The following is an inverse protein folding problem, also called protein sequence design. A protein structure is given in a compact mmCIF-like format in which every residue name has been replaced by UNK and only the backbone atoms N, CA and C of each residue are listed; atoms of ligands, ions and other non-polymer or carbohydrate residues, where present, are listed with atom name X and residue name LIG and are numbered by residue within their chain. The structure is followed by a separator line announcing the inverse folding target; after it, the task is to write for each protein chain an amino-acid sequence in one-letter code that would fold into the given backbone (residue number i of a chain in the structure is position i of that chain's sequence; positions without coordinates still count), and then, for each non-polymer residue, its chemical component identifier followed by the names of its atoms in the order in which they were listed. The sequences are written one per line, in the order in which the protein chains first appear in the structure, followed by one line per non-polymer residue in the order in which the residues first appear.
data_IF_047541839563
#
_entry.id   IF_047541839563
#
_cell.length_a   1.000
_cell.length_b   1.000
_cell.length_c   1.000
_cell.angle_alpha   90.00
_cell.angle_beta   90.00
_cell.angle_gamma   90.00
#
_symmetry.space_group_name_H-M   'P 1'
#
loop_
_entity.id
_entity.type
_entity.pdbx_description
1 polymer ?
#
# COMPACT_ATOMS: atom_id res chain seq x y z
N UNK A 1 15.12 -30.90 0.37
CA UNK A 1 13.68 -31.04 0.08
C UNK A 1 13.48 -29.58 0.03
N UNK A 2 13.24 -28.87 -1.15
CA UNK A 2 12.44 -27.71 -0.96
C UNK A 2 11.20 -27.18 0.18
N UNK A 3 11.21 -26.58 0.46
CA UNK A 3 9.68 -26.10 1.17
C UNK A 3 8.85 -25.63 -0.18
N UNK A 4 7.69 -26.10 0.05
CA UNK A 4 6.61 -25.96 -0.72
C UNK A 4 5.29 -24.83 -0.33
N UNK A 5 5.49 -23.87 -1.10
CA UNK A 5 4.72 -22.62 -0.61
C UNK A 5 3.48 -22.25 -1.33
N UNK A 6 2.67 -22.82 -0.99
CA UNK A 6 0.91 -22.34 -1.60
C UNK A 6 1.03 -20.40 -1.15
N UNK A 7 0.51 -19.99 -2.23
CA UNK A 7 -0.13 -18.04 -2.47
C UNK A 7 -1.08 -18.09 -2.96
N UNK A 8 -2.50 -17.50 -1.92
CA UNK A 8 -3.48 -16.45 -2.36
C UNK A 8 -2.68 -15.49 -3.02
N UNK A 9 -3.05 -15.43 -4.75
CA UNK A 9 -2.40 -14.35 -5.45
C UNK A 9 -3.91 -13.75 -6.20
N UNK A 10 -5.02 -14.39 -5.81
CA UNK A 10 -6.52 -13.60 -6.45
C UNK A 10 -6.37 -11.64 -6.69
N UNK A 11 -5.48 -11.47 -5.29
CA UNK A 11 -5.13 -9.83 -5.74
C UNK A 11 -4.04 -9.26 -6.97
N UNK A 12 -3.52 -10.59 -7.22
CA UNK A 12 -2.83 -10.20 -9.07
C UNK A 12 -3.59 -10.65 -10.38
N UNK A 13 -4.52 -11.74 -9.43
CA UNK A 13 -5.62 -12.09 -11.02
C UNK A 13 -5.93 -11.06 -11.78
N UNK A 14 -7.81 -11.11 -11.30
CA UNK A 14 -8.77 -10.08 -12.07
C UNK A 14 -8.94 -8.62 -12.27
N UNK A 15 -8.55 -8.33 -11.00
CA UNK A 15 -8.12 -6.93 -10.09
C UNK A 15 -7.10 -6.62 -9.19
N UNK A 16 -5.70 -6.29 -9.92
CA UNK A 16 -4.83 -6.12 -9.57
C UNK A 16 -4.86 -4.78 -8.47
N UNK A 17 -3.93 -5.44 -7.29
CA UNK A 17 -4.68 -3.83 -6.07
C UNK A 17 -3.17 -3.49 -5.35
N UNK A 18 -3.04 -2.70 -4.59
CA UNK A 18 -1.87 -2.19 -3.53
C UNK A 18 -1.45 -3.72 -3.09
N UNK A 19 -2.26 -4.27 -2.80
CA UNK A 19 -1.90 -5.59 -1.87
C UNK A 19 -1.35 -6.65 -2.90
N UNK A 20 -1.99 -6.94 -4.20
CA UNK A 20 -1.32 -7.59 -5.08
C UNK A 20 0.04 -7.20 -5.62
N UNK A 21 0.07 -5.51 -5.64
CA UNK A 21 1.66 -5.01 -5.89
C UNK A 21 2.82 -5.55 -4.82
N UNK A 22 2.25 -5.60 -3.36
CA UNK A 22 2.99 -6.55 -2.68
C UNK A 22 3.60 -7.61 -2.34
N UNK A 23 2.59 -8.43 -3.04
CA UNK A 23 2.56 -10.05 -3.19
C UNK A 23 3.61 -10.05 -4.46
N UNK A 24 3.38 -8.99 -5.44
CA UNK A 24 4.21 -9.18 -6.62
C UNK A 24 5.78 -8.61 -6.51
N UNK A 25 6.01 -7.67 -5.92
CA UNK A 25 7.18 -7.28 -5.14
C UNK A 25 7.79 -8.42 -4.40
N UNK A 26 7.04 -9.00 -3.36
CA UNK A 26 8.20 -9.94 -2.72
C UNK A 26 8.43 -11.56 -3.38
N UNK A 27 7.33 -11.56 -4.38
CA UNK A 27 7.68 -13.31 -5.23
C UNK A 27 8.61 -12.87 -5.93
N UNK A 28 8.85 -11.64 -6.59
CA UNK A 28 9.82 -11.50 -7.87
C UNK A 28 10.99 -11.31 -6.94
N UNK A 29 11.52 -10.98 -5.83
CA UNK A 29 12.43 -11.40 -4.93
C UNK A 29 12.57 -12.66 -4.39
N UNK A 30 11.71 -13.34 -3.84
CA UNK A 30 11.51 -14.61 -2.70
C UNK A 30 11.55 -15.73 -3.90
N UNK A 31 11.29 -15.59 -5.09
CA UNK A 31 11.31 -17.12 -6.25
C UNK A 31 13.08 -16.77 -6.71
N UNK A 32 13.82 -16.17 -6.59
CA UNK A 32 15.35 -16.47 -6.47
C UNK A 32 15.97 -17.51 -5.55
N UNK A 33 15.54 -17.40 -4.68
CA UNK A 33 15.42 -18.53 -3.52
C UNK A 33 15.67 -19.88 -3.87
N UNK A 34 16.28 -21.02 -4.16
CA UNK A 34 16.53 -21.99 -4.38
C UNK A 34 15.33 -23.22 -3.08
N UNK A 35 15.36 -22.46 -2.40
CA UNK A 35 15.17 -23.46 -1.21
C UNK A 35 13.88 -23.50 -1.23
N UNK A 36 13.00 -22.58 -2.02
CA UNK A 36 11.23 -22.84 -2.26
C UNK A 36 11.00 -23.27 -3.41
N UNK A 37 9.66 -23.77 -3.48
CA UNK A 37 9.04 -24.28 -4.55
C UNK A 37 7.89 -23.46 -4.46
N UNK A 38 7.43 -22.56 -5.49
CA UNK A 38 5.83 -21.91 -5.68
C UNK A 38 4.81 -22.42 -6.36
N UNK A 39 3.81 -22.25 -5.61
CA UNK A 39 2.53 -22.37 -6.22
C UNK A 39 1.62 -21.41 -5.74
N UNK A 40 1.26 -20.47 -7.25
CA UNK A 40 0.23 -19.88 -6.80
C UNK A 40 -1.46 -19.93 -7.14
N UNK A 41 -2.13 -19.73 -6.02
CA UNK A 41 -3.88 -19.78 -6.56
C UNK A 41 -4.13 -18.53 -7.13
N UNK A 42 -5.15 -18.77 -8.31
CA UNK A 42 -5.82 -17.31 -8.68
C UNK A 42 -6.84 -17.34 -8.96
N UNK A 43 -7.77 -16.93 -9.40
CA UNK A 43 -9.13 -16.74 -9.49
C UNK A 43 -9.36 -16.57 -11.16
N UNK A 44 -8.27 -15.66 -11.95
CA UNK A 44 -7.95 -15.94 -13.71
C UNK A 44 -6.38 -15.55 -13.61
N UNK A 45 -6.35 -16.39 -14.90
CA UNK A 45 -4.68 -16.08 -15.26
C UNK A 45 -4.51 -15.31 -16.37
N UNK A 46 -5.54 -14.33 -16.38
CA UNK A 46 -5.22 -13.41 -17.85
C UNK A 46 -4.45 -12.36 -17.46
N UNK A 47 -4.12 -11.82 -16.04
CA UNK A 47 -3.34 -11.15 -15.58
C UNK A 47 -1.71 -11.04 -16.33
N UNK A 48 -1.41 -9.83 -16.62
CA UNK A 48 0.45 -9.97 -16.80
C UNK A 48 1.31 -10.26 -16.03
N UNK A 49 0.82 -10.31 -14.91
CA UNK A 49 1.64 -9.93 -13.34
C UNK A 49 1.56 -11.60 -13.27
N UNK A 50 0.71 -12.80 -13.09
CA UNK A 50 0.47 -14.18 -12.99
C UNK A 50 1.12 -14.60 -14.57
N UNK A 51 0.89 -14.59 -15.76
CA UNK A 51 1.56 -15.03 -17.02
C UNK A 51 3.08 -15.27 -16.93
N UNK A 52 3.38 -13.78 -16.22
CA UNK A 52 5.00 -13.43 -16.24
C UNK A 52 5.91 -14.60 -14.80
N UNK A 53 4.78 -15.17 -13.82
CA UNK A 53 5.19 -16.32 -13.17
C UNK A 53 5.27 -17.56 -13.52
N UNK A 54 4.36 -17.67 -14.30
CA UNK A 54 3.98 -18.39 -15.19
C UNK A 54 5.13 -19.04 -15.99
N UNK A 55 5.25 -17.90 -16.83
CA UNK A 55 6.05 -18.14 -17.94
C UNK A 55 7.94 -18.54 -17.53
N UNK A 56 8.25 -18.28 -15.96
CA UNK A 56 9.17 -18.41 -15.37
C UNK A 56 9.19 -20.00 -14.39
N UNK A 57 8.05 -20.70 -14.80
CA UNK A 57 7.84 -22.06 -14.70
C UNK A 57 7.28 -22.04 -12.88
N UNK A 58 6.91 -20.75 -12.33
CA UNK A 58 5.94 -21.44 -11.17
C UNK A 58 4.74 -21.86 -11.88
N UNK A 59 4.23 -23.29 -10.74
CA UNK A 59 2.77 -23.16 -11.23
C UNK A 59 1.56 -22.68 -10.71
N UNK A 60 1.00 -22.24 -11.38
CA UNK A 60 -0.60 -21.34 -11.22
C UNK A 60 -1.42 -21.97 -11.61
N UNK A 61 -2.38 -22.33 -10.67
CA UNK A 61 -3.88 -22.98 -10.58
C UNK A 61 -4.85 -22.02 -10.43
N UNK A 62 -5.39 -21.96 -11.51
CA UNK A 62 -6.98 -20.95 -11.50
C UNK A 62 -8.26 -21.65 -11.22
N UNK A 63 -9.19 -20.83 -10.54
CA UNK A 63 -10.28 -20.81 -10.42
C UNK A 63 -11.46 -20.48 -11.79
N UNK A 64 -11.11 -20.00 -12.16
CA UNK A 64 -11.40 -19.42 -13.68
C UNK A 64 -12.70 -18.62 -13.93
N UNK A 65 -12.66 -17.88 -12.97
CA UNK A 65 -13.94 -17.14 -12.78
C UNK A 65 -13.71 -15.99 -11.68
N UNK A 66 -13.63 -14.42 -12.08
CA UNK A 66 -13.53 -13.62 -11.36
C UNK A 66 -14.14 -13.27 -10.27
N UNK A 67 -13.35 -12.78 -9.20
CA UNK A 67 -13.79 -12.53 -7.61
C UNK A 67 -14.14 -11.13 -7.48
N UNK A 68 -15.30 -10.80 -7.79
CA UNK A 68 -16.04 -9.64 -7.92
C UNK A 68 -17.08 -8.97 -6.88
N UNK A 69 -17.18 -10.04 -6.16
CA UNK A 69 -18.31 -9.71 -4.61
C UNK A 69 -18.10 -10.76 -3.85
N UNK A 70 -18.46 -10.19 -2.99
CA UNK A 70 -18.20 -11.30 -1.22
C UNK A 70 -18.66 -12.73 -1.21
N UNK A 71 -19.81 -12.78 -2.28
CA UNK A 71 -20.13 -14.18 -2.46
C UNK A 71 -19.33 -14.81 -3.35
N UNK A 72 -18.43 -14.36 -4.32
CA UNK A 72 -17.36 -15.27 -4.81
C UNK A 72 -16.72 -15.43 -4.06
N UNK A 73 -15.63 -14.71 -3.01
CA UNK A 73 -15.02 -14.77 -1.98
C UNK A 73 -15.21 -16.07 -1.22
N UNK A 74 -16.01 -16.25 -0.77
CA UNK A 74 -16.48 -17.49 -0.68
C UNK A 74 -16.70 -19.00 -1.15
N UNK A 75 -17.06 -19.09 -2.39
CA UNK A 75 -16.88 -20.11 -3.24
C UNK A 75 -15.30 -20.34 -3.61
N UNK A 76 -14.46 -18.98 -4.29
CA UNK A 76 -13.43 -19.26 -4.34
C UNK A 76 -12.25 -19.32 -3.05
N UNK A 77 -12.69 -19.27 -1.95
CA UNK A 77 -12.10 -20.12 -0.65
C UNK A 77 -12.25 -21.70 -0.82
N UNK A 78 -13.57 -21.85 -1.12
CA UNK A 78 -14.04 -23.26 -1.71
C UNK A 78 -12.96 -23.87 -2.38
N UNK A 79 -12.63 -23.61 -3.30
CA UNK A 79 -11.68 -24.12 -4.30
C UNK A 79 -10.22 -24.08 -3.88
N UNK A 80 -10.09 -22.69 -2.86
CA UNK A 80 -8.80 -23.20 -2.33
C UNK A 80 -8.44 -24.35 -1.64
N UNK A 81 -9.64 -24.59 -0.42
CA UNK A 81 -9.72 -25.50 0.30
C UNK A 81 -9.73 -27.23 -0.07
N UNK A 82 -10.30 -27.01 -1.33
CA UNK A 82 -10.06 -28.17 -2.19
C UNK A 82 -8.29 -28.50 -3.07
N UNK A 83 -7.70 -27.42 -3.21
CA UNK A 83 -6.65 -27.59 -4.01
C UNK A 83 -5.60 -27.42 -3.53
N UNK A 84 -5.59 -27.18 -1.75
CA UNK A 84 -4.35 -27.12 -1.39
C UNK A 84 -4.65 -28.68 -0.54
N UNK A 85 -5.73 -29.64 -0.42
CA UNK A 85 -5.92 -31.04 -0.32
C UNK A 85 -4.95 -31.80 -1.27
N UNK A 86 -4.78 -31.50 -2.32
CA UNK A 86 -4.14 -31.97 -3.69
C UNK A 86 -3.13 -31.57 -3.57
N UNK A 87 -2.40 -30.46 -3.19
CA UNK A 87 -1.12 -29.97 -3.32
C UNK A 87 0.08 -30.14 -2.52
N UNK A 88 -0.91 -30.17 -1.26
CA UNK A 88 -0.29 -30.50 0.03
C UNK A 88 1.15 -29.74 0.12
N UNK A 89 0.95 -28.05 0.51
CA UNK A 89 2.09 -27.63 0.58
C UNK A 89 2.92 -27.37 2.14
N UNK A 90 3.82 -26.95 2.44
CA UNK A 90 4.19 -27.23 3.72
C UNK A 90 3.87 -25.90 4.51
N UNK A 91 3.70 -24.69 3.67
CA UNK A 91 3.11 -23.38 3.79
C UNK A 91 2.21 -22.90 3.05
N UNK A 92 0.90 -22.25 3.40
CA UNK A 92 0.14 -21.61 2.84
C UNK A 92 0.19 -19.95 3.18
N UNK A 93 0.35 -19.38 2.30
CA UNK A 93 0.54 -17.79 2.71
C UNK A 93 -0.68 -16.97 2.03
N UNK A 94 -1.93 -16.63 2.83
CA UNK A 94 -2.63 -15.65 2.49
C UNK A 94 -2.66 -14.08 2.85
N UNK A 95 -2.24 -13.66 1.36
CA UNK A 95 -1.65 -12.24 1.15
C UNK A 95 -3.12 -11.11 1.82
N UNK A 96 -4.12 -11.71 2.12
CA UNK A 96 -4.94 -10.48 2.10
C UNK A 96 -5.95 -10.90 3.38
N UNK A 97 -4.81 -10.85 4.52
CA UNK A 97 -5.44 -11.10 6.37
C UNK A 97 -6.69 -12.34 6.50
N UNK A 98 -7.52 -12.87 5.69
CA UNK A 98 -8.46 -13.24 5.92
C UNK A 98 -8.45 -14.69 5.85
N UNK A 99 -8.00 -15.85 6.34
CA UNK A 99 -8.11 -17.07 5.02
C UNK A 99 -9.02 -17.32 5.75
N UNK A 100 -9.72 -18.88 4.79
CA UNK A 100 -10.64 -19.74 4.62
C UNK A 100 -11.28 -20.49 6.08
N UNK A 101 -12.09 -20.83 6.83
CA UNK A 101 -12.72 -20.76 8.08
C UNK A 101 -12.24 -22.56 7.38
N UNK A 102 -11.83 -23.08 8.40
CA UNK A 102 -11.63 -24.78 8.50
C UNK A 102 -10.94 -25.02 7.02
N UNK A 103 -9.29 -24.68 6.90
CA UNK A 103 -8.40 -25.18 6.07
C UNK A 103 -8.50 -26.52 6.06
N UNK A 104 -7.70 -27.25 7.14
CA UNK A 104 -7.69 -28.65 7.51
C UNK A 104 -6.49 -29.08 6.38
N UNK A 105 -5.49 -29.58 7.53
CA UNK A 105 -4.21 -29.99 6.54
C UNK A 105 -2.96 -30.21 7.36
N UNK A 106 -1.98 -30.43 7.16
CA UNK A 106 -0.65 -30.70 7.41
C UNK A 106 0.86 -29.67 7.41
N UNK A 107 -0.43 -28.31 6.72
CA UNK A 107 0.38 -27.30 6.56
C UNK A 107 0.72 -26.09 7.19
N UNK A 108 1.75 -24.91 7.71
CA UNK A 108 1.26 -24.12 8.22
C UNK A 108 0.89 -22.94 7.32
N UNK A 109 0.35 -22.23 8.27
CA UNK A 109 -0.64 -20.68 7.97
C UNK A 109 0.34 -19.26 8.05
N UNK A 110 0.28 -19.13 7.12
CA UNK A 110 1.21 -17.79 6.91
C UNK A 110 0.37 -16.47 6.20
N UNK A 111 0.34 -15.92 7.13
CA UNK A 111 -1.22 -14.49 6.67
C UNK A 111 -0.36 -12.87 6.69
N UNK A 112 0.09 -12.11 5.83
CA UNK A 112 -0.12 -10.80 5.83
C UNK A 112 -0.90 -9.95 6.17
N UNK A 113 -0.68 -8.98 7.41
CA UNK A 113 -1.78 -7.93 7.31
C UNK A 113 -1.21 -7.00 7.45
N UNK A 114 -2.07 -6.00 6.51
CA UNK A 114 -1.78 -4.65 5.69
C UNK A 114 -2.27 -3.51 6.86
N UNK A 115 -3.49 -3.60 7.69
CA UNK A 115 -3.93 -2.47 7.87
C UNK A 115 -4.82 -3.14 9.07
N UNK A 116 -5.64 -2.12 10.07
CA UNK A 116 -6.60 -2.50 10.68
C UNK A 116 -7.50 -1.27 10.56
N UNK A 117 -7.95 -0.93 9.32
CA UNK A 117 -8.47 0.27 8.84
C UNK A 117 -10.11 0.07 9.39
N UNK A 118 -10.21 -1.16 8.44
CA UNK A 118 -11.70 -1.65 8.94
C UNK A 118 -12.52 -1.81 10.40
N UNK A 119 -11.37 -1.72 11.50
CA UNK A 119 -11.78 -1.40 12.96
C UNK A 119 -11.92 -0.25 12.81
N UNK A 120 -10.65 0.51 13.07
CA UNK A 120 -10.31 1.67 13.38
C UNK A 120 -10.95 3.37 12.71
N UNK A 121 -11.10 3.08 11.54
CA UNK A 121 -12.09 3.72 10.95
C UNK A 121 -13.24 3.58 10.16
N UNK A 122 -14.38 3.00 11.15
CA UNK A 122 -15.41 2.70 11.07
C UNK A 122 -16.11 3.36 10.22
N UNK A 123 -16.47 4.75 10.20
CA UNK A 123 -16.91 6.39 10.09
C UNK A 123 -16.50 5.71 8.08
N UNK A 124 -15.13 5.40 7.83
CA UNK A 124 -14.89 4.88 6.17
C UNK A 124 -15.30 3.78 5.46
N UNK A 125 -15.53 2.89 6.33
CA UNK A 125 -15.91 1.57 5.98
C UNK A 125 -17.45 0.59 6.08
N UNK A 126 -17.80 1.56 7.30
CA UNK A 126 -19.25 1.22 7.42
C UNK A 126 -19.15 -0.21 8.96
N UNK A 127 -20.27 -0.30 9.52
CA UNK A 127 -20.26 -0.88 10.59
C UNK A 127 -20.36 -2.24 10.32
N UNK A 128 -21.21 -2.81 9.28
CA UNK A 128 -21.43 -4.11 8.96
C UNK A 128 -19.89 -4.48 8.32
N UNK A 129 -19.19 -4.04 7.59
CA UNK A 129 -18.10 -4.42 6.90
C UNK A 129 -17.19 -4.73 8.15
N UNK A 130 -16.68 -3.48 9.24
CA UNK A 130 -16.16 -3.72 10.46
C UNK A 130 -16.02 -4.56 11.36
N UNK A 131 -17.37 -4.93 11.74
CA UNK A 131 -17.85 -6.05 12.46
C UNK A 131 -17.67 -7.99 11.54
N UNK A 132 -17.89 -7.33 10.37
CA UNK A 132 -17.44 -8.90 9.54
C UNK A 132 -15.47 -8.71 9.45
N UNK A 133 -15.37 -7.96 8.97
CA UNK A 133 -13.96 -7.84 9.35
C UNK A 133 -12.99 -8.01 10.35
N UNK A 134 -13.43 -7.83 11.74
CA UNK A 134 -13.24 -7.99 13.27
C UNK A 134 -13.35 -9.75 13.72
N UNK A 135 -14.64 -10.18 13.08
CA UNK A 135 -15.37 -11.45 13.59
C UNK A 135 -14.25 -12.30 12.53
N UNK A 136 -14.12 -12.06 11.30
CA UNK A 136 -13.03 -13.28 10.15
C UNK A 136 -11.70 -12.78 10.73
N UNK A 137 -10.92 -11.97 10.99
CA UNK A 137 -10.18 -12.07 11.35
C UNK A 137 -9.56 -12.62 12.57
N UNK A 138 -10.61 -11.97 13.81
CA UNK A 138 -10.15 -13.03 14.99
C UNK A 138 -10.62 -14.35 14.86
N UNK A 139 -11.13 -15.14 14.40
CA UNK A 139 -11.05 -16.56 13.57
C UNK A 139 -9.89 -16.88 12.94
N UNK A 140 -9.33 -15.83 12.34
CA UNK A 140 -8.26 -16.08 11.36
C UNK A 140 -6.61 -16.45 12.26
N UNK A 141 -6.59 -15.27 13.22
CA UNK A 141 -5.87 -15.82 13.88
C UNK A 141 -5.53 -16.59 15.12
N UNK A 142 -6.83 -17.78 15.59
CA UNK A 142 -6.88 -18.19 16.26
C UNK A 142 -6.09 -20.02 15.13
N UNK A 143 -5.98 -19.83 13.70
CA UNK A 143 -5.92 -20.67 12.78
C UNK A 143 -3.97 -20.09 12.25
N UNK A 144 -3.43 -19.18 12.55
CA UNK A 144 -2.57 -18.13 12.02
C UNK A 144 -1.37 -18.98 12.67
N UNK A 145 -0.10 -19.35 11.76
CA UNK A 145 1.17 -19.83 12.36
C UNK A 145 2.43 -18.50 12.23
N UNK A 146 1.94 -17.74 11.36
CA UNK A 146 3.13 -16.75 10.94
C UNK A 146 2.05 -15.61 10.79
N UNK A 147 2.96 -14.48 11.25
CA UNK A 147 2.12 -13.24 10.45
C UNK A 147 3.62 -12.08 10.15
N UNK A 148 2.91 -11.52 8.74
CA UNK A 148 4.12 -10.50 8.82
C UNK A 148 3.07 -9.53 8.31
N UNK A 149 3.91 -8.80 8.75
CA UNK A 149 3.50 -7.18 8.79
C UNK A 149 3.91 -6.03 8.38
N UNK A 150 3.24 -5.13 7.62
CA UNK A 150 3.98 -3.76 6.64
C UNK A 150 4.58 -3.35 6.97
N UNK A 151 4.33 -3.15 8.62
CA UNK A 151 4.89 -1.84 9.51
C UNK A 151 4.83 -1.99 10.95
N UNK A 152 5.68 -1.72 11.88
CA UNK A 152 5.41 -1.42 13.24
C UNK A 152 3.97 -1.10 13.05
N UNK A 153 3.16 -0.10 13.35
CA UNK A 153 2.10 0.42 13.34
C UNK A 153 1.32 -0.63 13.50
N UNK A 154 1.07 -1.10 12.50
CA UNK A 154 0.23 -2.43 12.07
C UNK A 154 0.33 -3.59 13.27
N UNK A 155 1.51 -3.73 13.25
CA UNK A 155 1.56 -4.75 14.46
C UNK A 155 0.89 -4.43 15.39
N UNK A 156 1.47 -3.21 16.17
CA UNK A 156 1.04 -2.85 17.25
C UNK A 156 -0.58 -2.22 17.39
N UNK A 157 -0.99 -2.27 16.26
CA UNK A 157 -2.53 -2.31 16.28
C UNK A 157 -3.51 -3.20 16.09
N UNK A 158 -2.53 -4.26 15.38
CA UNK A 158 -3.33 -5.48 15.54
C UNK A 158 -3.51 -6.58 17.01
N UNK A 159 -1.98 -6.21 17.58
CA UNK A 159 -1.81 -6.14 19.02
C UNK A 159 -2.95 -5.89 19.70
N UNK A 160 -3.19 -4.43 19.90
CA UNK A 160 -4.36 -3.82 20.69
C UNK A 160 -5.45 -4.44 20.38
N UNK A 161 -6.14 -4.76 19.70
CA UNK A 161 -7.20 -5.23 18.91
C UNK A 161 -7.27 -6.51 19.15
N UNK A 162 -6.16 -7.44 19.23
CA UNK A 162 -6.29 -9.02 19.23
C UNK A 162 -5.19 -9.32 19.98
N UNK A 163 -4.45 -9.25 21.52
CA UNK A 163 -3.93 -9.54 22.39
C UNK A 163 -3.48 -10.86 21.65
N UNK A 164 -4.28 -11.82 21.44
CA UNK A 164 -3.30 -13.14 21.19
C UNK A 164 -2.39 -13.38 20.43
N UNK A 165 -2.76 -12.17 18.89
CA UNK A 165 -1.17 -12.00 17.97
C UNK A 165 0.27 -11.99 18.46
N UNK A 166 0.00 -11.24 19.71
CA UNK A 166 1.07 -11.31 20.49
C UNK A 166 1.88 -12.55 20.28
N UNK A 167 1.48 -14.11 20.94
CA UNK A 167 2.02 -15.08 20.78
C UNK A 167 2.46 -15.79 19.42
N UNK A 168 1.65 -14.80 18.40
CA UNK A 168 2.55 -15.47 17.07
C UNK A 168 3.30 -14.99 16.76
N UNK A 169 4.02 -16.01 15.93
CA UNK A 169 5.58 -15.54 15.58
C UNK A 169 5.57 -14.60 14.25
N UNK A 170 6.26 -13.67 14.20
CA UNK A 170 6.08 -12.29 13.26
C UNK A 170 7.30 -11.68 12.44
N UNK A 171 6.99 -11.13 11.47
CA UNK A 171 8.14 -10.60 10.75
C UNK A 171 7.20 -9.44 10.45
N UNK A 172 8.39 -7.89 10.17
CA UNK A 172 7.92 -6.87 9.69
C UNK A 172 8.49 -6.91 8.33
N UNK A 173 7.84 -7.33 7.54
CA UNK A 173 7.70 -7.32 5.94
C UNK A 173 7.50 -5.95 5.34
N UNK A 174 8.07 -5.21 5.38
CA UNK A 174 7.55 -3.84 4.71
C UNK A 174 7.52 -3.96 3.44
N UNK A 175 6.99 -2.63 2.82
CA UNK A 175 6.36 -2.61 1.15
C UNK A 175 7.74 -2.63 0.40
N UNK A 176 8.10 -3.48 -0.09
CA UNK A 176 9.58 -2.77 -1.14
C UNK A 176 9.47 -2.27 -1.85
N UNK A 177 10.81 -1.63 -1.81
CA UNK A 177 10.75 -0.10 -2.70
C UNK A 177 11.56 -0.79 -3.87
N UNK A 178 11.29 -0.64 -4.78
CA UNK A 178 12.16 -1.16 -6.25
C UNK A 178 12.82 0.04 -6.69
N UNK A 179 13.97 -0.36 -6.90
CA UNK A 179 14.87 0.70 -7.52
C UNK A 179 14.44 1.61 -8.96
N UNK A 180 14.39 2.35 -9.45
CA UNK A 180 14.16 3.35 -10.82
C UNK A 180 14.61 2.35 -11.56
N UNK A 181 13.54 2.17 -12.94
CA UNK A 181 14.12 0.82 -14.34
C UNK A 181 14.65 2.16 -15.01
N UNK A 182 14.12 3.57 -14.58
CA UNK A 182 14.75 4.28 -15.98
C UNK A 182 15.01 5.67 -15.06
N UNK A 183 16.42 5.98 -15.45
CA UNK A 183 16.87 7.59 -15.51
C UNK A 183 16.19 8.61 -16.39
N UNK A 184 15.28 9.30 -16.03
CA UNK A 184 14.94 10.63 -17.24
C UNK A 184 15.36 12.23 -15.97
N UNK A 185 16.11 12.77 -16.51
CA UNK A 185 16.58 13.90 -15.75
C UNK A 185 15.29 14.95 -15.57
N UNK A 186 14.91 15.53 -14.45
CA UNK A 186 13.93 15.82 -14.17
C UNK A 186 14.10 17.41 -14.56
N UNK A 187 12.38 17.51 -14.99
CA UNK A 187 12.10 19.03 -15.71
C UNK A 187 11.39 19.22 -14.26
N UNK A 188 11.51 20.57 -13.92
CA UNK A 188 10.72 20.92 -13.00
C UNK A 188 9.80 22.15 -13.47
N UNK A 189 8.50 21.02 -13.87
CA UNK A 189 7.76 21.71 -14.47
C UNK A 189 6.58 22.76 -13.85
N UNK A 190 7.27 22.95 -12.49
CA UNK A 190 6.42 24.53 -11.57
C UNK A 190 4.99 23.75 -10.91
N UNK A 191 4.95 22.59 -9.92
CA UNK A 191 3.26 22.53 -9.96
C UNK A 191 3.94 21.70 -8.61
N UNK A 192 2.50 21.97 -7.83
CA UNK A 192 2.25 20.47 -6.74
C UNK A 192 1.17 19.61 -7.37
N UNK A 193 1.75 18.45 -6.51
CA UNK A 193 1.17 16.85 -7.10
C UNK A 193 0.45 16.49 -6.19
N UNK A 194 -0.20 15.62 -6.29
CA UNK A 194 -1.25 14.83 -5.71
C UNK A 194 -1.34 13.60 -6.36
N UNK A 195 -0.81 12.41 -5.92
CA UNK A 195 -1.09 11.33 -7.05
C UNK A 195 -1.99 10.24 -5.76
N UNK A 196 -2.94 9.66 -6.27
CA UNK A 196 -3.92 8.70 -5.37
C UNK A 196 -5.69 8.29 -5.55
N UNK A 197 -6.16 7.76 -5.10
CA UNK A 197 -7.51 7.66 -4.87
C UNK A 197 -8.25 8.88 -4.39
N UNK A 198 -8.68 9.34 -5.20
CA UNK A 198 -10.01 10.46 -4.77
C UNK A 198 -10.70 10.20 -3.67
N UNK A 199 -10.49 9.96 -2.49
CA UNK A 199 -11.62 9.52 -1.49
C UNK A 199 -11.03 10.65 -0.06
N UNK A 200 -11.83 10.73 0.93
CA UNK A 200 -11.48 11.50 1.64
C UNK A 200 -10.73 11.12 2.94
N UNK A 201 -10.22 9.95 3.03
CA UNK A 201 -9.86 8.96 3.71
C UNK A 201 -7.99 9.32 2.93
N UNK A 202 -7.96 9.92 1.88
CA UNK A 202 -6.35 10.40 1.44
C UNK A 202 -6.76 11.70 1.55
N UNK A 203 -7.31 12.51 2.21
CA UNK A 203 -7.30 13.70 2.32
C UNK A 203 -7.67 14.93 1.35
N UNK A 204 -8.38 13.96 0.42
CA UNK A 204 -8.55 15.35 -0.98
C UNK A 204 -9.29 16.29 -0.48
N UNK A 205 -10.02 16.17 -0.36
CA UNK A 205 -10.69 17.19 -0.08
C UNK A 205 -10.40 18.60 1.40
N UNK A 206 -9.66 18.55 1.52
CA UNK A 206 -8.26 19.55 2.94
C UNK A 206 -8.20 19.92 1.60
N UNK A 207 -7.33 19.10 0.72
CA UNK A 207 -5.68 20.00 -0.18
C UNK A 207 -7.07 20.23 -1.28
N UNK A 208 -8.28 20.21 -1.41
CA UNK A 208 -8.62 20.78 -2.55
C UNK A 208 -9.28 22.30 -1.74
N UNK A 209 -9.37 22.19 -0.92
CA UNK A 209 -9.96 23.43 0.09
C UNK A 209 -8.68 24.51 0.41
N UNK A 210 -7.28 23.49 0.65
CA UNK A 210 -6.21 24.44 1.08
C UNK A 210 -5.81 24.83 -0.32
N UNK A 211 -5.80 24.29 -1.23
CA UNK A 211 -5.33 24.74 -2.53
C UNK A 211 -5.66 26.20 -3.20
N UNK A 212 -7.43 25.99 -2.73
CA UNK A 212 -8.20 27.39 -2.93
C UNK A 212 -7.67 28.79 -2.01
N UNK A 213 -7.95 28.10 -1.04
CA UNK A 213 -7.35 29.62 0.05
C UNK A 213 -5.80 29.95 -0.20
N UNK A 214 -4.81 28.87 -0.63
CA UNK A 214 -3.31 29.20 -1.03
C UNK A 214 -3.47 30.16 -1.81
N UNK A 215 -4.29 30.23 -3.30
CA UNK A 215 -4.47 31.03 -4.37
C UNK A 215 -4.92 32.20 -4.07
N UNK A 216 -5.77 32.07 -3.00
CA UNK A 216 -6.88 33.47 -2.99
C UNK A 216 -5.59 34.11 -1.80
N UNK A 217 -4.64 33.03 -1.20
CA UNK A 217 -3.35 34.15 -0.40
C UNK A 217 -2.49 34.27 -1.27
N UNK A 218 -2.05 34.61 -2.72
CA UNK A 218 -1.39 34.84 -3.28
C UNK A 218 -0.41 33.40 -4.36
N UNK A 219 -0.70 32.41 -3.81
CA UNK A 219 -0.19 31.86 -3.76
C UNK A 219 -0.08 31.39 -5.82
N UNK A 220 0.66 31.06 -6.29
CA UNK A 220 0.79 31.19 -7.52
C UNK A 220 1.12 30.01 -8.32
N UNK A 221 1.54 28.60 -7.83
CA UNK A 221 2.02 27.04 -8.19
C UNK A 221 0.96 26.30 -8.35
N UNK A 222 0.65 26.04 -9.85
CA UNK A 222 -0.31 24.86 -9.95
C UNK A 222 -0.14 23.79 -9.09
N UNK A 223 -1.49 22.91 -9.26
CA UNK A 223 -1.88 21.82 -8.21
C UNK A 223 -2.75 20.89 -9.53
N UNK A 224 -1.88 19.45 -9.37
CA UNK A 224 -2.04 18.40 -10.44
C UNK A 224 -2.98 17.33 -9.42
N UNK A 225 -3.70 17.01 -10.01
CA UNK A 225 -4.61 15.80 -8.73
C UNK A 225 -4.31 14.68 -9.92
N UNK A 226 -4.18 13.84 -9.57
CA UNK A 226 -4.20 12.23 -10.60
C UNK A 226 -4.77 11.20 -9.51
N UNK A 227 -5.51 10.48 -10.25
CA UNK A 227 -6.17 9.13 -9.52
C UNK A 227 -7.67 8.94 -9.75
N UNK A 228 -8.02 7.52 -9.36
CA UNK A 228 -9.48 7.25 -9.47
C UNK A 228 -10.10 7.65 -8.45
N UNK A 229 -11.66 8.40 -9.11
CA UNK A 229 -12.60 9.27 -8.08
C UNK A 229 -13.31 7.83 -7.38
N UNK A 230 -13.20 8.23 -6.51
CA UNK A 230 -13.96 7.05 -5.12
C UNK A 230 -15.34 7.53 -5.05
N UNK A 231 -15.62 8.92 -4.71
CA UNK A 231 -16.49 9.69 -3.69
C UNK A 231 -17.14 10.71 -4.38
N UNK A 232 -18.86 10.32 -4.69
CA UNK A 232 -19.51 11.31 -5.38
C UNK A 232 -19.42 13.12 -4.72
N UNK A 233 -19.35 12.77 -3.37
CA UNK A 233 -19.07 14.22 -2.46
C UNK A 233 -17.83 15.02 -2.89
N UNK A 234 -16.56 14.16 -2.80
CA UNK A 234 -14.76 14.34 -3.60
C UNK A 234 -15.55 14.77 -5.24
N UNK A 235 -16.15 13.95 -5.88
CA UNK A 235 -16.28 14.47 -7.46
C UNK A 235 -17.03 15.67 -7.44
N UNK A 236 -18.19 16.19 -6.99
CA UNK A 236 -19.11 17.45 -6.49
C UNK A 236 -18.05 18.95 -6.01
N UNK A 237 -17.16 18.00 -5.14
CA UNK A 237 -16.05 19.24 -4.50
C UNK A 237 -15.60 19.47 -5.55
N UNK A 238 -14.86 18.61 -6.39
CA UNK A 238 -13.46 19.01 -7.52
C UNK A 238 -14.08 19.67 -8.39
N UNK A 239 -15.10 19.29 -8.97
CA UNK A 239 -15.80 20.27 -10.51
C UNK A 239 -15.92 21.06 -10.07
N UNK A 240 -16.64 21.74 -8.98
CA UNK A 240 -16.88 23.04 -8.17
C UNK A 240 -15.64 23.51 -8.74
N UNK A 241 -14.34 23.50 -7.55
CA UNK A 241 -12.94 24.14 -7.66
C UNK A 241 -12.46 24.01 -8.95
N UNK A 242 -12.60 23.38 -9.51
CA UNK A 242 -12.04 23.33 -10.97
C UNK A 242 -12.21 24.45 -12.08
N UNK A 243 -13.67 24.98 -11.80
CA UNK A 243 -14.40 26.26 -12.63
C UNK A 243 -13.96 27.28 -12.05
N UNK A 244 -13.95 27.01 -10.38
CA UNK A 244 -13.24 28.60 -9.50
C UNK A 244 -11.92 28.69 -9.36
N UNK A 245 -11.12 28.30 -9.36
CA UNK A 245 -10.00 28.16 -8.87
C UNK A 245 -8.71 27.68 -9.96
N UNK A 246 -7.91 29.05 -10.47
CA UNK A 246 -7.12 28.67 -11.26
C UNK A 246 -6.00 28.13 -11.26
N UNK A 247 -5.47 27.81 -11.90
CA UNK A 247 -3.88 26.69 -11.93
C UNK A 247 -4.48 24.94 -11.57
N UNK A 248 -5.54 24.83 -11.17
CA UNK A 248 -6.09 23.45 -10.34
C UNK A 248 -6.23 22.43 -11.79
N UNK A 249 -5.37 21.23 -11.93
CA UNK A 249 -6.07 20.10 -13.09
C UNK A 249 -6.34 19.11 -12.23
N UNK A 250 -7.10 18.27 -12.81
CA UNK A 250 -7.18 16.97 -12.49
C UNK A 250 -7.38 16.39 -13.88
N UNK A 251 -6.18 15.09 -13.87
CA UNK A 251 -5.85 14.13 -14.84
C UNK A 251 -6.97 12.49 -14.72
N UNK A 252 -7.68 12.31 -13.73
CA UNK A 252 -8.21 11.41 -13.62
C UNK A 252 -6.72 10.05 -13.50
N UNK A 253 -7.53 8.73 -14.11
CA UNK A 253 -6.45 7.73 -13.52
C UNK A 253 -5.69 7.95 -14.56
N UNK A 254 -4.27 7.54 -14.29
CA UNK A 254 -2.81 7.94 -15.07
C UNK A 254 -1.87 6.72 -15.04
N UNK A 255 -1.47 6.08 -16.15
CA UNK A 255 -0.43 5.23 -16.30
C UNK A 255 0.45 5.32 -15.35
N UNK A 256 1.18 4.18 -15.56
CA UNK A 256 2.47 3.37 -14.73
C UNK A 256 3.73 4.75 -15.24
N UNK A 257 4.00 4.98 -16.45
CA UNK A 257 4.69 5.46 -17.12
C UNK A 257 4.37 7.49 -17.08
N UNK A 258 3.18 7.57 -17.51
CA UNK A 258 2.49 8.82 -16.83
C UNK A 258 2.86 9.40 -15.25
N UNK A 259 2.63 8.45 -14.53
CA UNK A 259 2.96 8.39 -12.62
C UNK A 259 4.39 8.78 -12.29
N UNK A 260 5.05 8.10 -12.92
CA UNK A 260 6.65 8.15 -12.85
C UNK A 260 7.07 9.39 -13.86
N UNK A 261 6.60 9.93 -14.65
CA UNK A 261 6.93 11.61 -15.23
C UNK A 261 6.46 12.78 -14.39
N UNK A 262 5.07 12.89 -14.17
CA UNK A 262 4.52 13.44 -12.60
C UNK A 262 5.16 13.66 -11.59
N UNK A 263 6.29 12.48 -11.54
CA UNK A 263 6.31 12.21 -9.90
C UNK A 263 7.81 12.98 -10.22
N UNK A 264 8.14 13.08 -11.47
CA UNK A 264 9.93 13.07 -12.02
C UNK A 264 10.12 14.77 -11.91
N UNK A 265 8.60 15.48 -12.23
CA UNK A 265 8.40 16.87 -12.88
C UNK A 265 7.68 17.77 -11.93
N UNK A 266 7.59 17.28 -10.90
CA UNK A 266 6.96 17.95 -9.97
C UNK A 266 7.76 18.62 -9.16
N UNK A 267 7.63 20.07 -8.67
CA UNK A 267 8.42 20.53 -7.56
C UNK A 267 8.09 20.49 -6.31
N UNK A 268 7.04 19.77 -5.79
CA UNK A 268 6.65 18.82 -4.72
C UNK A 268 5.46 18.49 -4.82
N UNK A 269 5.65 17.05 -3.93
CA UNK A 269 4.61 15.83 -3.93
C UNK A 269 3.70 16.55 -2.91
N UNK A 270 2.66 16.76 -3.01
CA UNK A 270 1.69 16.75 -1.31
C UNK A 270 0.82 15.42 -1.04
N UNK A 271 1.14 15.13 0.13
CA UNK A 271 0.50 13.74 0.59
C UNK A 271 -0.26 14.18 1.97
N UNK A 272 -1.84 14.62 1.46
CA UNK A 272 -2.31 15.04 2.75
C UNK A 272 -3.47 14.10 3.33
N UNK A 273 -2.69 12.65 3.01
CA UNK A 273 -3.68 11.28 3.87
C UNK A 273 -3.88 11.59 5.24
N UNK A 274 -5.30 11.22 5.93
CA UNK A 274 -5.74 11.04 7.07
C UNK A 274 -5.37 9.76 7.88
N UNK A 275 -5.38 8.75 7.13
CA UNK A 275 -5.20 7.61 7.29
C UNK A 275 -4.37 6.43 6.88
N UNK A 276 -3.10 6.08 7.22
CA UNK A 276 -2.03 5.15 5.94
C UNK A 276 -1.81 3.70 6.58
N UNK A 277 -1.74 2.71 5.80
CA UNK A 277 -0.89 1.60 6.36
C UNK A 277 0.95 1.26 6.24
N UNK A 278 0.73 2.32 5.70
CA UNK A 278 2.24 2.34 5.29
C UNK A 278 2.53 3.81 4.36
N UNK A 279 1.88 4.29 3.21
CA UNK A 279 2.20 5.52 2.28
C UNK A 279 3.11 5.19 0.75
N UNK A 280 2.87 4.03 0.24
CA UNK A 280 3.82 3.81 -0.84
C UNK A 280 4.70 4.87 -1.34
N UNK A 281 3.39 6.03 -2.13
CA UNK A 281 3.63 6.90 -2.93
C UNK A 281 4.79 7.93 -2.26
N UNK A 282 4.79 8.19 -0.85
CA UNK A 282 6.22 9.00 -0.39
C UNK A 282 7.80 8.07 -0.86
N UNK A 283 7.44 6.68 -0.63
CA UNK A 283 8.68 6.33 -1.05
C UNK A 283 9.20 6.09 -2.57
N UNK A 284 7.89 6.12 -3.59
CA UNK A 284 8.09 6.63 -5.12
C UNK A 284 8.76 7.76 -5.33
N UNK A 285 7.89 8.80 -4.53
CA UNK A 285 8.35 10.09 -4.96
C UNK A 285 9.79 10.49 -4.22
N UNK A 286 10.23 9.77 -3.04
CA UNK A 286 11.71 10.25 -2.78
C UNK A 286 12.76 9.36 -3.68
N UNK A 287 12.58 8.67 -4.46
CA UNK A 287 13.37 8.05 -5.64
C UNK A 287 13.07 9.33 -6.31
N UNK A 288 12.62 9.72 -6.58
CA UNK A 288 12.50 11.32 -7.61
C UNK A 288 13.31 12.51 -7.13
N UNK A 289 14.13 12.24 -5.77
CA UNK A 289 14.60 13.31 -4.94
C UNK A 289 13.71 14.58 -5.24
N UNK A 290 12.55 14.60 -4.68
CA UNK A 290 11.42 15.28 -4.97
C UNK A 290 11.07 15.70 -3.74
N UNK A 291 11.15 17.43 -3.05
CA UNK A 291 10.38 17.76 -1.88
C UNK A 291 8.76 16.59 -1.48
N UNK A 292 8.72 16.80 -0.29
CA UNK A 292 7.56 16.01 -0.14
C UNK A 292 6.62 17.13 1.07
N UNK A 293 5.59 17.38 1.44
CA UNK A 293 4.76 17.58 2.01
C UNK A 293 3.50 16.57 2.41
N UNK A 294 3.81 15.94 3.75
CA UNK A 294 3.21 15.23 4.10
C UNK A 294 2.19 15.50 5.42
N UNK A 295 1.32 14.62 5.49
CA UNK A 295 0.56 14.98 6.51
C UNK A 295 0.96 14.33 8.37
N UNK A 296 0.94 15.02 9.38
CA UNK A 296 2.02 14.63 10.73
C UNK A 296 1.55 12.61 11.40
N UNK A 297 1.03 12.18 10.47
CA UNK A 297 0.66 10.73 10.63
C UNK A 297 2.05 10.29 10.80
N UNK A 298 1.46 9.02 12.14
CA UNK A 298 2.26 8.10 12.92
C UNK A 298 3.41 7.33 12.19
N UNK A 299 2.89 6.86 11.60
CA UNK A 299 3.34 5.60 10.45
C UNK A 299 4.29 6.09 9.85
N UNK A 300 4.29 8.13 9.17
CA UNK A 300 5.33 8.47 8.84
C UNK A 300 6.53 8.78 9.34
N UNK A 301 6.59 8.59 10.75
CA UNK A 301 8.14 9.01 11.32
C UNK A 301 8.79 7.25 11.54
N UNK A 302 7.90 6.04 11.37
CA UNK A 302 8.60 5.00 11.15
C UNK A 302 9.14 4.70 9.91
N UNK A 303 8.44 5.27 8.61
CA UNK A 303 8.21 4.99 7.23
C UNK A 303 9.77 6.04 6.61
N UNK A 304 9.29 7.16 6.31
CA UNK A 304 10.55 8.69 6.81
C UNK A 304 11.45 9.21 7.51
N UNK A 305 10.90 9.10 8.95
CA UNK A 305 11.35 10.07 10.05
C UNK A 305 11.34 11.17 9.61
N UNK A 306 12.40 12.05 10.00
CA UNK A 306 12.36 13.35 9.70
C UNK A 306 12.82 14.19 7.85
N UNK A 307 12.63 13.16 7.26
CA UNK A 307 13.27 13.24 6.12
C UNK A 307 12.64 14.18 5.36
N UNK A 308 11.05 14.52 5.64
CA UNK A 308 10.38 15.17 4.47
C UNK A 308 9.42 16.30 5.31
N UNK A 309 8.81 17.40 5.16
CA UNK A 309 8.29 18.61 5.85
C UNK A 309 6.84 17.54 6.00
N UNK A 310 6.16 18.19 6.87
CA UNK A 310 4.97 17.87 7.61
C UNK A 310 3.94 18.93 8.26
N UNK A 311 2.70 18.78 7.58
CA UNK A 311 1.34 19.63 8.34
C UNK A 311 0.88 19.03 9.19
N UNK A 312 0.24 19.68 10.39
CA UNK A 312 -0.46 18.69 10.87
C UNK A 312 -2.00 18.79 10.82
N UNK A 313 -2.45 17.62 11.57
CA UNK A 313 -3.53 16.85 11.75
C UNK A 313 -5.04 17.19 12.28
N UNK A 314 -4.45 18.22 13.18
CA UNK A 314 -4.32 18.28 14.93
C UNK A 314 -6.00 19.18 14.86
N UNK A 315 -7.05 19.14 15.34
CA UNK A 315 -8.23 20.37 15.53
C UNK A 315 -9.30 20.05 14.20
N UNK A 316 -9.96 20.75 13.64
CA UNK A 316 -10.85 20.29 13.17
C UNK A 316 -10.47 20.66 11.46
N UNK A 317 -11.60 20.53 10.68
CA UNK A 317 -10.48 20.53 9.07
C UNK A 317 -10.01 21.89 8.37
N UNK A 318 -10.96 22.68 9.43
CA UNK A 318 -10.14 24.41 9.29
C UNK A 318 -9.15 24.13 9.42
N UNK A 319 -8.73 23.75 10.61
CA UNK A 319 -6.87 24.17 11.11
C UNK A 319 -6.12 23.26 10.15
N UNK A 320 -7.07 21.75 9.87
CA UNK A 320 -6.21 21.20 8.75
C UNK A 320 -5.76 21.77 7.66
N UNK A 321 -6.50 22.84 6.95
CA UNK A 321 -6.79 23.54 5.86
C UNK A 321 -5.33 24.37 5.91
N UNK A 322 -5.93 25.23 7.17
CA UNK A 322 -4.72 26.42 7.43
C UNK A 322 -3.37 25.95 7.69
N UNK A 323 -3.24 24.99 8.14
CA UNK A 323 -1.57 24.01 8.39
C UNK A 323 -1.31 23.49 7.27
N UNK A 324 -1.86 22.76 6.00
CA UNK A 324 -1.38 22.56 4.68
C UNK A 324 -1.12 24.03 4.31
N UNK A 325 -1.58 24.88 4.43
CA UNK A 325 -1.75 25.82 3.31
C UNK A 325 -0.23 26.91 3.77
N UNK A 326 0.17 26.65 4.95
CA UNK A 326 1.34 27.32 5.50
C UNK A 326 2.39 26.11 5.10
N UNK A 327 2.26 25.03 5.38
CA UNK A 327 3.14 24.07 4.36
C UNK A 327 3.34 24.61 2.95
N UNK A 328 2.72 24.44 2.13
CA UNK A 328 2.90 24.66 1.05
C UNK A 328 2.88 26.31 0.73
N UNK A 329 2.93 27.16 1.28
CA UNK A 329 3.75 28.17 1.74
C UNK A 329 5.52 28.38 1.93
N UNK A 330 5.53 27.36 2.83
CA UNK A 330 6.78 27.63 3.42
C UNK A 330 8.03 26.80 1.70
N UNK A 331 7.00 25.53 1.22
CA UNK A 331 7.72 25.00 -0.17
C UNK A 331 8.14 25.76 -0.53
N UNK A 332 6.85 26.74 -1.25
CA UNK A 332 7.34 27.95 -2.01
C UNK A 332 8.49 28.77 -1.70
N UNK A 333 8.76 28.73 -0.48
CA UNK A 333 9.79 30.05 -0.25
C UNK A 333 11.19 29.18 -0.04
N UNK A 334 10.84 27.88 -0.20
CA UNK A 334 12.18 27.08 0.25
C UNK A 334 12.56 26.45 -0.78
N UNK A 335 11.97 26.11 -2.15
CA UNK A 335 11.85 24.96 -2.50
C UNK A 335 13.12 25.51 -4.28
N UNK A 336 13.64 26.63 -4.03
CA UNK A 336 15.11 26.97 -4.52
C UNK A 336 16.12 26.58 -3.87
N UNK A 337 16.28 26.82 -2.32
CA UNK A 337 17.34 26.66 -1.10
C UNK A 337 17.48 25.22 -0.73
N UNK A 338 17.36 24.06 -1.79
CA UNK A 338 17.65 22.47 -1.17
C UNK A 338 17.30 22.06 -0.03
N UNK A 339 15.31 21.75 -0.58
CA UNK A 339 15.06 21.29 0.35
C UNK A 339 15.33 19.85 1.11
N UNK A 340 15.36 18.90 -0.34
CA UNK A 340 15.66 17.41 0.17
C UNK A 340 17.26 17.17 0.53
N UNK A 341 17.23 16.80 1.51
CA UNK A 341 18.32 15.96 1.77
C UNK A 341 18.75 14.81 0.57
N UNK A 342 19.09 14.47 -0.26
CA UNK A 342 18.89 13.56 -1.20
C UNK A 342 20.11 11.90 -0.53
N UNK A 343 21.03 12.20 0.66
CA UNK A 343 21.66 11.08 1.80
C UNK A 343 20.53 10.87 2.73
N UNK A 344 19.83 11.48 3.16
CA UNK A 344 18.72 10.69 4.13
C UNK A 344 17.64 10.48 2.86
N UNK A 345 17.24 10.90 1.96
CA UNK A 345 16.39 9.92 1.58
C UNK A 345 16.80 8.86 0.91
N UNK A 346 18.29 8.32 0.19
CA UNK A 346 18.59 7.22 -0.18
C UNK A 346 18.93 6.71 1.21
N UNK A 347 19.50 6.77 2.71
CA UNK A 347 19.32 6.14 3.77
C UNK A 347 17.69 5.39 4.02
N UNK A 348 16.58 6.12 4.05
CA UNK A 348 15.04 5.96 4.28
C UNK A 348 15.13 4.73 3.12
N UNK A 349 15.41 4.61 1.61
CA UNK A 349 15.02 4.08 1.13
C UNK A 349 15.82 2.02 1.29
N UNK A 350 16.90 2.37 1.50
CA UNK A 350 18.01 1.67 1.87
C UNK A 350 17.26 0.69 2.67
N UNK A 351 16.04 0.52 3.58
CA UNK A 351 15.47 0.09 4.77
C UNK A 351 14.38 -0.75 3.74
N UNK A 352 13.89 -0.54 2.55
CA UNK A 352 13.16 -1.04 1.82
C UNK A 352 13.58 -2.08 0.19
N UNK A 353 14.86 -2.32 0.35
CA UNK A 353 15.43 -2.77 -0.89
C UNK A 353 14.83 -3.98 -0.71
N UNK A 354 14.76 -4.81 -2.30
CA UNK A 354 14.16 -6.57 -2.30
C UNK A 354 15.03 -7.47 -1.73
N UNK A 355 16.27 -6.77 -1.68
CA UNK A 355 17.39 -7.94 -1.14
C UNK A 355 17.11 -8.14 0.14
N UNK A 356 17.40 -7.26 0.67
CA UNK A 356 16.80 -6.84 1.84
C UNK A 356 15.66 -7.74 3.02
N UNK A 357 14.12 -7.20 2.54
CA UNK A 357 12.81 -7.08 3.12
C UNK A 357 12.91 -8.82 2.10
N UNK A 358 12.83 -9.33 0.97
CA UNK A 358 13.20 -10.36 0.61
C UNK A 358 13.87 -11.36 1.53
N UNK A 359 15.49 -11.07 1.89
CA UNK A 359 15.99 -11.80 3.12
C UNK A 359 15.58 -11.79 4.51
N UNK A 360 15.42 -11.05 5.14
CA UNK A 360 14.50 -10.76 6.69
C UNK A 360 12.98 -12.00 6.50
N UNK A 361 12.28 -12.13 5.06
CA UNK A 361 11.27 -12.62 5.19
C UNK A 361 11.70 -14.32 4.56
N UNK A 362 12.64 -14.86 3.77
CA UNK A 362 13.08 -15.64 3.25
C UNK A 362 13.68 -16.47 5.07
N UNK A 363 14.38 -15.89 6.07
CA UNK A 363 14.82 -16.50 7.09
C UNK A 363 13.90 -16.15 8.09
N UNK A 364 12.72 -15.35 8.26
CA UNK A 364 11.91 -15.75 8.96
C UNK A 364 11.31 -17.13 8.40
N UNK A 365 11.01 -17.35 7.51
CA UNK A 365 10.16 -18.70 7.37
C UNK A 365 11.09 -19.32 7.34
N UNK A 366 12.28 -19.70 6.95
CA UNK A 366 12.61 -20.59 7.54
C UNK A 366 13.29 -21.09 9.06
N UNK A 367 13.40 -20.37 9.85
CA UNK A 367 13.36 -20.04 11.28
C UNK A 367 12.25 -21.05 11.83
N UNK A 368 10.98 -20.90 11.16
CA UNK A 368 9.52 -20.94 12.01
C UNK A 368 9.14 -22.50 11.18
N UNK A 369 10.43 -22.91 10.29
CA UNK A 369 10.07 -24.35 9.63
C UNK A 369 11.10 -25.23 10.36
N UNK A 370 12.30 -25.21 10.84
CA UNK A 370 13.03 -25.74 11.27
C UNK A 370 12.65 -25.89 13.26
N UNK A 371 12.06 -25.11 14.02
CA UNK A 371 11.61 -25.17 14.74
C UNK A 371 10.36 -26.20 14.92
N UNK A 372 10.67 -27.36 14.58
CA UNK A 372 9.93 -28.43 14.66
C UNK A 372 10.14 -29.20 15.71
#
# INVERSE_FOLDING_TARGET
KKLKIAVDARTLGSRPSGVGMYLNDFLEQLITYDEFEWILFTDVKESEYIKRFEARGIKVIEWGKPVYRSAGVYAYFAFIKKELKQVRPDIFWEVNSIIPINLGGSFKTLITIHDMFPIQYVRYFGKIYSYYFKFNLGVTLRHTDMILYNSEQTKDDTEMYFPKAKKIPSCNAYIISNPLTRYVPPKDENYFLYVGNMEKRKGVDILIKAYRRYREEGGTRPLILAGKMQEDDIEQLLETALTEVEGLTYLGYVSHTTRYDLYNNCSCFVFPSMAEGFGMPILEVMKHNKPILASNLKIFDEVVGDCVERFSLAGDDDDKVISLVNGMKNIDKKINSGLVDENAYRHALDKYTPERLGGMVRDFINSQMNNR
#
